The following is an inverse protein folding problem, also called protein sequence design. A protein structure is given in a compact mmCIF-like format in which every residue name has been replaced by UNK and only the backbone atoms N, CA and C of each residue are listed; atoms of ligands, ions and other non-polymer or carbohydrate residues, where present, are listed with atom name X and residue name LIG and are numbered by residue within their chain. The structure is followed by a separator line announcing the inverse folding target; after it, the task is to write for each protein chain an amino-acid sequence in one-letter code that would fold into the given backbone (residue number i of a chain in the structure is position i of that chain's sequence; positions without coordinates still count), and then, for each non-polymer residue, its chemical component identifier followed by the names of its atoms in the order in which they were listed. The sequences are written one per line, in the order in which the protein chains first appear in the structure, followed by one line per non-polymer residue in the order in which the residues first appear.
data_IF_330950013429
#
_entry.id   IF_330950013429
#
_cell.length_a   1.000
_cell.length_b   1.000
_cell.length_c   1.000
_cell.angle_alpha   90.00
_cell.angle_beta   90.00
_cell.angle_gamma   90.00
#
_symmetry.space_group_name_H-M   'P 1'
#
loop_
_entity.id
_entity.type
_entity.pdbx_description
1 polymer ?
#
# COMPACT_ATOMS: atom_id res chain seq x y z
N UNK A 1 14.26 -39.31 35.91
CA UNK A 1 14.45 -37.30 35.52
C UNK A 1 13.43 -37.15 34.31
N UNK A 2 12.47 -36.25 34.81
CA UNK A 2 11.84 -35.55 33.57
C UNK A 2 12.71 -34.29 33.15
N UNK A 3 13.08 -34.58 31.84
CA UNK A 3 13.67 -33.82 31.11
C UNK A 3 12.93 -32.87 30.33
N UNK A 4 12.53 -31.54 30.81
CA UNK A 4 11.63 -30.47 30.41
C UNK A 4 12.09 -29.73 29.25
N UNK A 5 11.74 -30.61 27.91
CA UNK A 5 11.97 -29.69 26.63
C UNK A 5 11.45 -28.73 26.58
N UNK A 6 11.49 -27.60 26.77
CA UNK A 6 11.33 -26.11 26.43
C UNK A 6 11.17 -26.43 24.99
N UNK A 7 10.30 -26.31 24.27
CA UNK A 7 9.87 -26.15 22.96
C UNK A 7 9.38 -24.58 22.68
N UNK A 8 10.79 -24.02 22.55
CA UNK A 8 10.47 -22.14 22.32
C UNK A 8 10.09 -22.25 20.60
N UNK A 9 8.94 -22.36 20.71
CA UNK A 9 7.96 -22.15 19.47
C UNK A 9 8.25 -20.41 18.79
N UNK A 10 9.21 -20.61 17.77
CA UNK A 10 9.82 -19.43 17.20
C UNK A 10 8.28 -19.43 16.06
N UNK A 11 7.53 -18.68 16.67
CA UNK A 11 6.27 -18.21 15.66
C UNK A 11 7.12 -17.14 14.49
N UNK A 12 7.39 -17.70 13.06
CA UNK A 12 7.78 -16.50 12.66
C UNK A 12 6.52 -15.39 12.47
N UNK A 13 6.54 -14.60 13.24
CA UNK A 13 5.20 -13.61 12.88
C UNK A 13 5.38 -12.40 12.19
N UNK A 14 7.41 -12.47 11.98
CA UNK A 14 7.56 -10.96 10.92
C UNK A 14 6.60 -11.54 9.26
N UNK A 15 6.21 -12.56 9.25
CA UNK A 15 5.65 -12.31 7.40
C UNK A 15 4.11 -11.69 7.82
N UNK A 16 3.42 -11.40 8.51
CA UNK A 16 2.45 -10.82 8.82
C UNK A 16 1.95 -9.22 8.97
N UNK A 17 3.29 -9.26 9.48
CA UNK A 17 3.10 -7.61 9.79
C UNK A 17 3.08 -6.56 8.71
N UNK A 18 3.65 -7.08 7.64
CA UNK A 18 3.50 -6.53 6.17
C UNK A 18 2.22 -6.32 5.33
N UNK A 19 1.45 -7.27 6.16
CA UNK A 19 -0.38 -7.08 4.71
C UNK A 19 -1.16 -6.62 6.49
N UNK A 20 -0.45 -6.45 7.40
CA UNK A 20 -1.41 -5.98 8.97
C UNK A 20 -1.40 -4.26 8.84
N UNK A 21 -0.54 -3.41 8.05
CA UNK A 21 -0.68 -2.13 7.60
C UNK A 21 -1.20 -1.87 6.33
N UNK A 22 -1.34 -0.31 6.04
CA UNK A 22 -1.67 0.29 4.85
C UNK A 22 0.01 0.70 4.48
N UNK A 23 0.95 0.65 3.21
CA UNK A 23 2.14 0.17 3.19
C UNK A 23 2.29 1.52 2.84
N UNK A 24 3.58 2.41 3.44
CA UNK A 24 4.25 3.88 3.44
C UNK A 24 4.41 4.25 1.31
N UNK A 25 3.42 4.94 1.20
CA UNK A 25 4.25 5.16 -0.41
C UNK A 25 4.73 6.86 -0.24
N UNK A 26 5.46 7.24 -1.06
CA UNK A 26 5.93 8.36 -1.27
C UNK A 26 4.97 9.00 -2.64
N UNK A 27 3.92 9.98 -1.47
CA UNK A 27 2.94 10.10 -2.41
C UNK A 27 3.56 11.52 -3.42
N UNK A 28 4.42 12.35 -3.13
CA UNK A 28 4.78 13.30 -4.01
C UNK A 28 5.80 13.10 -4.88
N UNK A 29 6.32 11.92 -4.65
CA UNK A 29 7.56 11.35 -6.23
C UNK A 29 6.74 10.89 -6.94
N UNK A 30 5.80 10.23 -6.32
CA UNK A 30 4.62 9.48 -7.85
C UNK A 30 4.05 10.63 -8.53
N UNK A 31 3.29 11.57 -7.66
CA UNK A 31 2.71 12.56 -8.27
C UNK A 31 3.31 13.15 -8.76
N UNK A 32 4.74 13.70 -8.98
CA UNK A 32 5.69 14.02 -9.29
C UNK A 32 5.97 13.49 -10.85
N UNK A 33 6.32 12.47 -10.65
CA UNK A 33 6.60 11.53 -12.03
C UNK A 33 5.54 11.36 -12.81
N UNK A 34 4.18 11.41 -12.38
CA UNK A 34 3.19 10.96 -13.06
C UNK A 34 3.09 12.80 -13.88
N UNK A 35 3.12 14.03 -13.23
CA UNK A 35 2.93 14.95 -13.81
C UNK A 35 4.17 15.19 -15.19
N UNK A 36 5.26 14.76 -14.38
CA UNK A 36 6.26 15.11 -15.21
C UNK A 36 5.98 14.03 -16.86
N UNK A 37 5.47 13.03 -16.45
CA UNK A 37 4.99 12.35 -17.86
C UNK A 37 3.95 12.82 -19.24
N UNK A 38 3.02 13.48 -18.11
CA UNK A 38 2.23 13.96 -19.02
C UNK A 38 2.31 15.57 -20.15
N UNK A 39 2.98 16.28 -19.58
CA UNK A 39 3.04 17.37 -20.16
C UNK A 39 4.26 18.43 -19.67
N UNK A 40 5.17 18.75 -20.62
CA UNK A 40 5.93 20.26 -20.16
C UNK A 40 5.65 21.45 -19.40
N UNK A 41 3.94 21.56 -19.37
CA UNK A 41 3.52 22.53 -18.75
C UNK A 41 2.27 22.59 -17.97
N UNK A 42 2.88 23.62 -16.45
CA UNK A 42 1.63 24.02 -15.78
C UNK A 42 1.50 22.26 -14.82
N UNK A 43 2.70 22.05 -14.08
CA UNK A 43 2.63 20.59 -13.41
C UNK A 43 2.11 20.42 -12.17
N UNK A 44 1.84 22.20 -11.98
CA UNK A 44 1.70 22.50 -9.88
C UNK A 44 0.10 22.24 -9.92
N UNK A 45 -0.61 22.19 -10.42
CA UNK A 45 -2.32 22.04 -10.47
C UNK A 45 -2.43 20.92 -10.53
N UNK A 46 -2.10 19.68 -11.85
CA UNK A 46 -1.86 18.36 -11.61
C UNK A 46 -0.90 17.77 -10.28
N UNK A 47 -0.34 18.17 -10.06
CA UNK A 47 0.10 17.32 -8.96
C UNK A 47 -0.57 17.81 -7.38
N UNK A 48 -1.50 18.76 -7.51
CA UNK A 48 -2.25 19.16 -6.20
C UNK A 48 -3.52 18.26 -6.46
N UNK A 49 -3.77 17.77 -7.22
CA UNK A 49 -4.64 16.97 -7.76
C UNK A 49 -4.53 15.70 -7.50
N UNK A 50 -3.58 15.18 -7.50
CA UNK A 50 -2.70 14.17 -7.54
C UNK A 50 -2.48 13.44 -6.08
N UNK A 51 -2.32 14.48 -5.36
CA UNK A 51 -2.08 14.56 -3.91
C UNK A 51 -3.50 14.33 -2.83
N UNK A 52 -4.44 15.47 -3.25
CA UNK A 52 -5.85 15.09 -2.79
C UNK A 52 -6.20 13.64 -2.97
N UNK A 53 -5.83 13.34 -4.07
CA UNK A 53 -6.34 11.87 -4.75
C UNK A 53 -5.81 10.66 -4.12
N UNK A 54 -4.34 11.28 -3.85
CA UNK A 54 -3.69 10.26 -2.99
C UNK A 54 -4.11 10.04 -1.67
N UNK A 55 -4.23 11.55 -0.77
CA UNK A 55 -5.14 11.12 0.51
C UNK A 55 -6.01 10.90 1.22
N UNK A 56 -6.95 11.14 -0.45
CA UNK A 56 -8.35 10.75 0.11
C UNK A 56 -8.32 8.68 0.32
N UNK A 57 -7.68 8.50 -1.04
CA UNK A 57 -7.13 7.07 -0.88
C UNK A 57 -6.97 6.65 0.03
N UNK A 58 -6.08 7.01 0.52
CA UNK A 58 -5.14 6.91 2.04
C UNK A 58 -6.08 6.61 2.91
N UNK A 59 -6.87 7.55 3.16
CA UNK A 59 -7.73 7.70 4.37
C UNK A 59 -8.77 6.78 3.93
N UNK A 60 -9.39 6.10 3.10
CA UNK A 60 -10.31 5.18 2.86
C UNK A 60 -9.54 3.66 3.18
N UNK A 61 -8.65 3.48 2.74
CA UNK A 61 -7.49 2.36 2.76
C UNK A 61 -7.03 1.88 3.95
N UNK A 62 -6.98 3.47 5.08
CA UNK A 62 -7.03 3.49 6.65
C UNK A 62 -8.19 2.95 7.31
N UNK A 63 -9.53 3.40 6.42
CA UNK A 63 -10.88 2.79 7.24
C UNK A 63 -11.29 1.61 7.24
N UNK A 64 -10.66 1.23 5.79
CA UNK A 64 -11.03 -0.14 5.62
C UNK A 64 -9.86 -1.59 5.27
N UNK A 65 -8.75 -1.28 5.75
CA UNK A 65 -7.88 -1.89 5.61
C UNK A 65 -8.21 -3.42 6.04
N UNK A 66 -8.63 -3.82 6.89
CA UNK A 66 -8.89 -4.81 7.61
C UNK A 66 -9.95 -5.17 7.43
N UNK A 67 -11.14 -4.87 6.75
CA UNK A 67 -11.91 -5.38 5.81
C UNK A 67 -12.09 -5.98 4.58
N UNK A 68 -10.46 -5.89 3.71
CA UNK A 68 -9.92 -6.90 3.06
C UNK A 68 -8.96 -8.15 3.40
N UNK A 69 -9.46 -8.90 2.64
CA UNK A 69 -8.74 -10.17 3.20
C UNK A 69 -7.04 -10.03 2.95
N UNK A 70 -6.44 -11.05 4.11
CA UNK A 70 -4.99 -10.74 4.18
C UNK A 70 -4.06 -11.22 2.71
N UNK A 71 -4.95 -11.94 1.62
CA UNK A 71 -4.40 -12.16 0.35
C UNK A 71 -4.09 -11.36 -0.80
N UNK A 72 -5.79 -10.56 -0.45
CA UNK A 72 -5.47 -9.32 -1.12
C UNK A 72 -4.91 -8.21 -1.03
N UNK A 73 -4.95 -7.87 0.56
CA UNK A 73 -4.07 -7.05 1.10
C UNK A 73 -2.37 -7.31 0.16
N UNK A 74 -2.46 -8.53 0.40
CA UNK A 74 -0.86 -8.90 0.13
C UNK A 74 -0.31 -9.07 -1.49
N UNK A 75 -1.55 -9.38 -2.33
CA UNK A 75 -1.08 -9.26 -3.19
C UNK A 75 -1.70 -7.59 -4.28
N UNK A 76 -2.58 -7.00 -4.24
CA UNK A 76 -2.14 -5.74 -4.47
C UNK A 76 -1.30 -4.94 -4.14
N UNK A 77 -0.67 -4.94 -2.78
CA UNK A 77 0.17 -4.05 -2.21
C UNK A 77 1.75 -4.67 -3.04
N UNK A 78 2.10 -5.68 -2.99
CA UNK A 78 2.89 -6.47 -4.23
C UNK A 78 3.05 -5.45 -5.48
N UNK A 79 1.88 -5.68 -6.11
CA UNK A 79 1.57 -4.97 -7.17
C UNK A 79 1.89 -3.80 -7.05
N UNK A 80 1.80 -2.91 -6.82
CA UNK A 80 2.15 -1.43 -6.79
C UNK A 80 4.02 -1.17 -6.27
N UNK A 81 4.36 -2.25 -6.00
CA UNK A 81 5.97 -2.28 -5.74
C UNK A 81 6.70 -2.51 -7.07
N UNK A 82 5.70 -2.96 -8.18
CA UNK A 82 6.19 -3.34 -9.53
C UNK A 82 6.24 -1.91 -10.21
N UNK A 83 5.75 -1.29 -10.64
CA UNK A 83 5.75 -0.01 -11.35
C UNK A 83 6.58 0.88 -11.09
N UNK A 84 6.83 1.04 -9.72
CA UNK A 84 7.94 2.45 -10.01
C UNK A 84 7.57 3.31 -8.99
N UNK A 85 5.91 3.29 -9.61
CA UNK A 85 5.48 4.54 -9.15
C UNK A 85 3.90 4.06 -7.94
N UNK A 86 4.30 3.66 -7.08
CA UNK A 86 3.49 3.10 -6.23
C UNK A 86 2.04 4.52 -5.76
N UNK A 87 1.03 3.69 -5.82
CA UNK A 87 -0.06 4.87 -5.54
C UNK A 87 -1.16 4.30 -4.71
N UNK A 88 -1.77 5.13 -3.27
CA UNK A 88 -2.95 4.66 -3.04
C UNK A 88 -4.57 4.80 -3.64
N UNK A 89 -4.16 5.47 -4.47
CA UNK A 89 -5.83 5.47 -5.26
C UNK A 89 -5.38 3.88 -6.69
N UNK A 90 -4.32 3.46 -7.11
CA UNK A 90 -4.29 2.44 -7.48
C UNK A 90 -4.56 1.28 -6.42
N UNK A 91 -4.00 1.63 -5.36
CA UNK A 91 -3.82 0.63 -4.54
C UNK A 91 -5.67 -0.26 -4.33
N UNK A 92 -6.12 1.25 -3.53
CA UNK A 92 -7.44 0.96 -3.51
C UNK A 92 -8.54 0.59 -4.35
N UNK A 93 -7.81 0.70 -5.15
CA UNK A 93 -8.67 0.39 -6.87
C UNK A 93 -8.46 -1.33 -7.32
N UNK A 94 -7.20 -1.47 -6.74
CA UNK A 94 -7.16 -3.08 -6.82
C UNK A 94 -7.99 -3.90 -5.63
N UNK A 95 -8.06 -3.27 -4.64
CA UNK A 95 -8.13 -3.85 -3.01
C UNK A 95 -10.25 -3.99 -3.22
N UNK A 96 -10.54 -3.19 -4.02
CA UNK A 96 -12.07 -3.03 -4.14
C UNK A 96 -12.85 -4.24 -5.29
N UNK A 97 -11.48 -4.32 -6.56
CA UNK A 97 -11.93 -5.10 -7.67
C UNK A 97 -11.69 -6.50 -6.79
N UNK A 98 -11.14 -6.46 -5.99
CA UNK A 98 -10.28 -7.82 -5.69
C UNK A 98 -11.65 -8.34 -4.35
N UNK A 99 -12.78 -7.96 -4.13
CA UNK A 99 -13.92 -7.50 -3.12
C UNK A 99 -14.48 -8.94 -3.73
#
# INVERSE_FOLDING_TARGET
MPISISMIILSSQLVIAVADEVPKFDMARSCKLDAAATTGLAVEQPIKNCMNDEQQALQQLGSQWSKFTASSRASCSANESVGGTPSYVSLLTCLQMAQ
#
